data_IF_015872154887
#
_entry.id   IF_015872154887
#
_cell.length_a   1.000
_cell.length_b   1.000
_cell.length_c   1.000
_cell.angle_alpha   90.00
_cell.angle_beta   90.00
_cell.angle_gamma   90.00
#
_symmetry.space_group_name_H-M   'P 1'
#
loop_
_entity.id
_entity.type
_entity.pdbx_description
1 polymer ?
#
# COMPACT_ATOMS: atom_id res chain seq x y z
N UNK A 1 2.80 -5.63 -11.90
CA UNK A 1 1.50 -5.30 -10.70
C UNK A 1 1.68 -4.18 -9.36
N UNK A 2 1.03 -3.61 -9.36
CA UNK A 2 1.12 -2.23 -7.95
C UNK A 2 -0.02 -3.17 -7.17
N UNK A 3 0.92 -3.53 -5.74
CA UNK A 3 -0.07 -3.86 -4.53
C UNK A 3 -0.37 -3.08 -3.38
N UNK A 4 -1.27 -2.17 -3.51
CA UNK A 4 -1.64 -1.09 -2.28
C UNK A 4 -2.06 -2.22 -1.02
N UNK A 5 -1.34 -2.19 0.16
CA UNK A 5 -2.03 -2.78 1.25
C UNK A 5 -2.36 -1.89 2.20
N UNK A 6 -3.07 -2.16 2.46
CA UNK A 6 -3.93 -0.64 3.44
C UNK A 6 -4.37 -1.54 5.04
N UNK A 7 -3.34 -1.27 5.95
CA UNK A 7 -3.00 -1.57 7.62
C UNK A 7 -3.81 -0.86 8.44
N UNK A 8 -4.58 -1.83 9.09
CA UNK A 8 -4.67 -0.89 10.61
C UNK A 8 -3.88 0.38 11.22
N UNK A 9 -2.88 -0.15 11.25
CA UNK A 9 -1.83 0.15 12.27
C UNK A 9 -0.46 -1.02 12.39
N UNK A 10 0.50 -0.03 12.00
CA UNK A 10 1.69 -0.76 12.34
C UNK A 10 2.75 -0.05 13.08
N UNK A 11 3.63 -0.26 13.58
CA UNK A 11 5.26 -0.32 14.04
C UNK A 11 5.92 0.12 13.85
N UNK A 12 5.73 -1.19 12.22
CA UNK A 12 7.40 -1.40 11.78
C UNK A 12 7.88 -0.12 10.50
N UNK A 13 8.83 -0.14 9.93
CA UNK A 13 9.51 0.88 9.62
C UNK A 13 8.65 0.50 8.04
N UNK A 14 8.44 1.36 6.95
CA UNK A 14 7.43 1.07 5.87
C UNK A 14 8.16 0.47 4.42
N UNK A 15 9.85 0.33 4.96
CA UNK A 15 10.88 -0.74 4.53
C UNK A 15 10.70 -1.98 5.10
N UNK A 16 10.71 -2.44 6.08
CA UNK A 16 10.24 -3.51 7.04
C UNK A 16 9.22 -4.67 6.17
N UNK A 17 8.11 -3.19 6.53
CA UNK A 17 6.40 -4.13 5.93
C UNK A 17 6.78 -4.54 4.32
N UNK A 18 7.78 -3.77 3.36
CA UNK A 18 7.47 -3.98 2.31
C UNK A 18 8.36 -5.33 1.84
N UNK A 19 9.65 -5.63 2.84
CA UNK A 19 10.20 -6.65 2.66
C UNK A 19 9.07 -7.94 3.34
N UNK A 20 8.70 -7.75 4.14
CA UNK A 20 7.65 -8.86 4.80
C UNK A 20 6.28 -9.30 3.73
N UNK A 21 5.98 -8.12 2.97
CA UNK A 21 4.87 -8.75 2.26
C UNK A 21 5.22 -9.09 0.63
N UNK A 22 6.55 -8.45 0.65
CA UNK A 22 7.58 -8.99 -0.85
C UNK A 22 7.92 -10.51 -0.89
N UNK A 23 7.91 -11.10 0.91
CA UNK A 23 8.41 -12.95 0.04
C UNK A 23 6.82 -13.15 -0.17
N UNK A 24 5.57 -12.62 0.12
CA UNK A 24 4.18 -13.49 -0.48
C UNK A 24 4.08 -13.48 -2.00
N UNK A 25 4.61 -12.48 -2.46
CA UNK A 25 4.52 -12.16 -4.20
C UNK A 25 5.99 -13.22 -4.62
N UNK A 26 4.86 -13.96 -5.57
CA UNK A 26 6.28 -14.97 -6.25
C UNK A 26 6.97 -14.46 -7.90
N UNK A 27 6.51 -13.53 -8.07
CA UNK A 27 6.78 -12.45 -9.27
C UNK A 27 7.96 -11.50 -8.87
N UNK A 28 8.48 -11.08 -9.71
CA UNK A 28 9.84 -9.69 -8.95
C UNK A 28 9.26 -8.24 -9.63
N UNK A 29 8.07 -8.45 -10.27
CA UNK A 29 7.63 -7.49 -10.93
C UNK A 29 6.37 -6.88 -10.24
N UNK A 30 5.83 -6.82 -8.65
CA UNK A 30 5.20 -6.73 -7.90
C UNK A 30 5.55 -5.47 -7.14
N UNK A 31 5.27 -4.63 -7.25
CA UNK A 31 5.79 -3.12 -6.50
C UNK A 31 4.37 -3.44 -5.24
N UNK A 32 4.95 -3.48 -4.15
CA UNK A 32 4.23 -3.51 -2.77
C UNK A 32 3.71 -2.31 -1.97
N UNK A 33 3.08 -1.38 -1.44
CA UNK A 33 3.18 -0.85 -0.71
C UNK A 33 1.88 -0.52 0.27
N UNK A 34 2.89 -1.12 1.64
CA UNK A 34 2.10 -1.89 2.30
C UNK A 34 2.01 -0.10 3.46
N UNK A 35 0.74 0.62 3.34
CA UNK A 35 0.35 1.93 4.80
C UNK A 35 -0.59 1.49 5.49
N UNK A 36 -0.37 2.30 6.66
CA UNK A 36 -1.11 2.66 7.36
C UNK A 36 -2.45 3.48 7.09
N UNK A 37 -4.15 3.53 7.92
CA UNK A 37 -4.90 3.93 7.44
C UNK A 37 -4.67 5.18 7.37
N UNK A 38 -3.85 5.80 8.72
CA UNK A 38 -3.26 7.03 8.59
C UNK A 38 -1.97 7.88 8.04
N UNK A 39 -1.16 6.92 7.23
CA UNK A 39 -0.12 7.17 6.32
C UNK A 39 -0.57 7.25 4.64
N UNK A 40 -1.92 6.58 4.48
CA UNK A 40 -2.52 6.91 3.06
C UNK A 40 -3.49 7.64 2.77
N UNK A 41 -4.23 8.43 4.34
CA UNK A 41 -4.49 9.59 4.05
C UNK A 41 -3.75 10.75 3.96
N UNK A 42 -2.48 10.89 4.92
CA UNK A 42 -1.60 11.79 5.10
C UNK A 42 -1.25 12.05 3.34
N UNK A 43 -0.93 10.84 2.44
CA UNK A 43 -0.57 10.92 0.95
C UNK A 43 -1.85 11.42 0.27
N UNK A 44 -2.93 11.09 0.23
CA UNK A 44 -4.04 11.87 -0.18
C UNK A 44 -4.38 13.11 0.13
N UNK A 45 -4.36 13.88 1.23
CA UNK A 45 -4.23 15.14 2.10
C UNK A 45 -3.20 15.73 1.38
N UNK A 46 -1.89 15.38 0.72
CA UNK A 46 -0.95 16.08 0.38
C UNK A 46 -1.46 15.78 -1.76
N UNK A 47 -2.41 15.84 -1.93
CA UNK A 47 -2.75 15.69 -3.22
C UNK A 47 -1.72 14.79 -4.19
N UNK A 48 -1.15 14.04 -3.34
CA UNK A 48 -0.14 13.31 -4.69
C UNK A 48 -0.53 12.25 -5.64
N UNK A 49 -0.85 12.24 -6.81
CA UNK A 49 -1.47 12.10 -7.52
C UNK A 49 -1.55 10.44 -8.39
N UNK A 50 -0.32 10.14 -7.68
CA UNK A 50 0.17 8.94 -7.60
C UNK A 50 -1.01 7.55 -6.69
N UNK A 51 -1.09 8.42 -5.22
CA UNK A 51 -2.02 7.54 -4.34
C UNK A 51 -3.55 7.99 -4.97
N UNK A 52 -4.37 9.11 -5.38
CA UNK A 52 -5.65 9.53 -5.79
C UNK A 52 -5.53 8.94 -6.71
N UNK A 53 -4.79 8.63 -7.90
CA UNK A 53 -5.43 7.60 -8.70
C UNK A 53 -5.46 6.33 -8.13
N UNK A 54 -4.54 5.65 -7.18
CA UNK A 54 -4.28 4.24 -6.85
C UNK A 54 -5.53 3.90 -6.24
N UNK A 55 -6.08 4.56 -5.58
CA UNK A 55 -7.56 4.40 -4.82
C UNK A 55 -8.36 4.87 -5.48
N UNK A 56 -8.46 5.69 -6.34
CA UNK A 56 -9.55 5.73 -7.64
C UNK A 56 -10.42 4.62 -8.48
N UNK A 57 -8.62 4.26 -8.89
CA UNK A 57 -8.92 3.07 -10.21
C UNK A 57 -8.77 1.50 -9.55
N UNK A 58 -8.07 1.56 -8.45
CA UNK A 58 -7.75 0.65 -8.14
C UNK A 58 -8.71 -0.60 -7.70
N UNK A 59 -8.44 -1.74 -7.83
CA UNK A 59 -9.54 -3.07 -7.36
C UNK A 59 -9.28 -3.10 -6.10
N UNK A 60 -10.39 -3.29 -5.26
CA UNK A 60 -10.38 -4.03 -4.40
C UNK A 60 -10.82 -5.24 -4.32
N UNK A 61 -9.73 -5.90 -3.88
CA UNK A 61 -9.76 -7.07 -3.52
C UNK A 61 -10.44 -8.02 -2.64
N UNK A 62 -10.27 -7.49 -1.10
CA UNK A 62 -10.73 -7.90 0.00
C UNK A 62 -10.98 -6.69 1.22
N UNK A 63 -12.00 -6.72 1.76
CA UNK A 63 -11.85 -5.81 2.86
C UNK A 63 -12.32 -6.57 3.79
N UNK A 64 -12.25 -5.88 5.67
CA UNK A 64 -12.65 -6.94 6.69
C UNK A 64 -13.47 -6.08 7.73
#
# INVERSE_FOLDING_TARGET
MDLLIVLKSSDLPIRERIAEFLKYCSDYSTDVFPLTEAELESRLQAADSFWVQAVREGIECCSR
#
